data_IF_837672203352
#
_entry.id   IF_837672203352
#
_cell.length_a   1.000
_cell.length_b   1.000
_cell.length_c   1.000
_cell.angle_alpha   90.00
_cell.angle_beta   90.00
_cell.angle_gamma   90.00
#
_symmetry.space_group_name_H-M   'P 1'
#
loop_
_entity.id
_entity.type
_entity.pdbx_description
1 polymer ?
#
# COMPACT_ATOMS: atom_id res chain seq x y z
N UNK A 1 -15.45 26.60 -0.59
CA UNK A 1 -16.20 25.64 0.43
C UNK A 1 -15.58 24.84 0.96
N UNK A 2 -14.44 24.02 0.62
CA UNK A 2 -13.62 23.12 1.57
C UNK A 2 -12.85 23.56 1.88
N UNK A 3 -12.18 24.49 2.39
CA UNK A 3 -11.87 25.13 3.10
C UNK A 3 -12.46 25.17 4.80
N UNK A 4 -13.51 25.64 4.53
CA UNK A 4 -14.60 25.72 5.47
C UNK A 4 -15.14 24.69 6.45
N UNK A 5 -15.21 23.58 5.12
CA UNK A 5 -15.79 21.82 5.53
C UNK A 5 -14.73 21.84 6.53
N UNK A 6 -13.57 21.53 5.92
CA UNK A 6 -12.56 20.70 6.83
C UNK A 6 -12.10 21.19 8.22
N UNK A 7 -12.15 22.48 8.18
CA UNK A 7 -11.98 23.51 9.55
C UNK A 7 -13.04 23.07 10.29
N UNK A 8 -14.01 22.39 10.00
CA UNK A 8 -15.18 22.32 10.90
C UNK A 8 -14.92 20.85 11.22
N UNK A 9 -15.12 19.81 10.05
CA UNK A 9 -14.93 18.69 10.67
C UNK A 9 -13.43 17.85 10.33
N UNK A 10 -12.13 18.46 10.01
CA UNK A 10 -10.98 17.98 10.04
C UNK A 10 -10.07 17.10 11.09
N UNK A 11 -10.71 17.83 12.49
CA UNK A 11 -10.24 17.13 13.95
C UNK A 11 -10.57 15.39 13.83
N UNK A 12 -11.84 15.14 13.79
CA UNK A 12 -12.23 13.85 14.03
C UNK A 12 -11.91 13.08 12.69
N UNK A 13 -11.56 13.81 11.37
CA UNK A 13 -11.38 12.70 10.59
C UNK A 13 -10.38 12.09 10.38
N UNK A 14 -10.55 10.47 9.68
CA UNK A 14 -10.02 9.53 9.66
C UNK A 14 -9.56 9.39 8.05
N UNK A 15 -10.41 9.58 7.19
CA UNK A 15 -9.95 9.09 5.86
C UNK A 15 -11.18 10.46 4.87
N UNK A 16 -10.16 10.88 4.25
CA UNK A 16 -10.22 12.13 3.00
C UNK A 16 -10.04 11.68 1.42
N UNK A 17 -11.29 11.76 0.82
CA UNK A 17 -11.21 11.36 -0.31
C UNK A 17 -11.72 12.75 -1.25
N UNK A 18 -10.57 13.32 -2.12
CA UNK A 18 -10.56 14.33 -2.50
C UNK A 18 -10.46 14.33 -4.07
N UNK A 19 -12.05 14.79 -4.82
CA UNK A 19 -12.29 14.61 -6.16
C UNK A 19 -12.14 15.85 -6.89
N UNK A 20 -11.42 16.25 -7.05
CA UNK A 20 -10.95 17.54 -8.04
C UNK A 20 -9.62 18.30 -8.33
N UNK A 21 -9.57 19.42 -8.82
CA UNK A 21 -8.46 20.45 -9.35
C UNK A 21 -7.54 20.41 -8.30
N UNK A 22 -6.83 19.62 -8.08
CA UNK A 22 -5.76 19.45 -7.64
C UNK A 22 -4.49 20.93 -6.90
N UNK A 23 -4.20 21.80 -7.90
CA UNK A 23 -3.23 22.86 -8.17
C UNK A 23 -3.51 23.78 -7.08
N UNK A 24 -5.25 23.95 -6.88
CA UNK A 24 -5.43 25.13 -5.77
C UNK A 24 -5.31 24.17 -4.23
N UNK A 25 -5.02 23.04 -4.07
CA UNK A 25 -5.01 22.11 -2.99
C UNK A 25 -3.55 22.60 -2.33
N UNK A 26 -3.94 22.88 -1.02
CA UNK A 26 -2.71 23.16 -0.06
C UNK A 26 -3.08 21.90 0.24
N UNK A 27 -2.05 20.85 0.34
CA UNK A 27 -1.93 19.47 0.74
C UNK A 27 -1.16 19.77 2.20
N UNK A 28 -0.22 20.63 2.53
CA UNK A 28 0.19 21.02 3.75
C UNK A 28 -1.00 21.55 5.04
N UNK A 29 -2.00 22.52 4.37
CA UNK A 29 -2.81 22.90 5.14
C UNK A 29 -3.60 21.90 5.39
N UNK A 30 -4.47 20.80 4.57
CA UNK A 30 -5.19 19.59 4.92
C UNK A 30 -4.38 18.69 5.96
N UNK A 31 -3.29 18.53 6.25
CA UNK A 31 -3.12 17.88 7.05
C UNK A 31 -2.53 18.53 8.44
N UNK A 32 -2.60 19.87 8.78
CA UNK A 32 -2.64 20.62 9.62
C UNK A 32 -4.36 20.72 10.12
N UNK A 33 -5.28 20.52 9.57
CA UNK A 33 -6.55 20.58 9.83
C UNK A 33 -7.25 19.03 9.91
N UNK A 34 -6.09 18.29 9.38
CA UNK A 34 -6.46 16.84 9.72
C UNK A 34 -6.04 16.10 10.77
N UNK A 35 -5.43 16.12 12.03
CA UNK A 35 -4.38 15.42 12.52
C UNK A 35 -4.56 14.03 12.28
N UNK A 36 -6.09 14.23 12.28
CA UNK A 36 -6.30 12.14 13.00
C UNK A 36 -6.28 11.36 11.95
N UNK A 37 -5.99 11.82 10.59
CA UNK A 37 -5.83 11.97 9.10
C UNK A 37 -5.01 10.08 8.94
N UNK A 38 -6.00 9.61 8.80
CA UNK A 38 -5.20 7.63 8.72
C UNK A 38 -5.11 7.42 7.38
N UNK A 39 -5.59 7.95 6.26
CA UNK A 39 -5.39 7.77 4.78
C UNK A 39 -6.45 9.06 4.15
N UNK A 40 -5.40 9.20 3.22
CA UNK A 40 -6.03 10.39 2.06
C UNK A 40 -6.19 9.50 0.82
N UNK A 41 -6.81 10.15 -0.35
CA UNK A 41 -7.24 9.54 -1.71
C UNK A 41 -7.50 10.63 -2.11
N UNK A 42 -6.39 11.08 -3.21
CA UNK A 42 -6.47 12.25 -4.22
C UNK A 42 -6.30 11.89 -5.15
N UNK A 43 -8.24 12.32 -6.09
CA UNK A 43 -8.18 11.99 -7.73
C UNK A 43 -7.69 13.47 -8.68
N UNK A 44 -6.95 12.96 -9.62
CA UNK A 44 -6.28 13.82 -10.29
C UNK A 44 -6.91 13.27 -12.50
N UNK A 45 -6.36 14.88 -12.70
CA UNK A 45 -6.85 14.41 -14.32
C UNK A 45 -6.08 12.70 -14.97
N UNK A 46 -4.71 12.77 -14.80
CA UNK A 46 -4.15 11.76 -15.07
C UNK A 46 -3.60 10.78 -13.72
N UNK A 47 -3.28 11.33 -12.92
CA UNK A 47 -2.88 10.31 -11.69
C UNK A 47 -4.14 10.34 -10.19
N UNK A 48 -4.05 9.25 -9.96
CA UNK A 48 -4.87 8.78 -8.62
C UNK A 48 -4.13 8.14 -7.54
N UNK A 49 -4.20 8.78 -6.36
CA UNK A 49 -2.72 7.99 -5.60
C UNK A 49 -3.78 7.99 -4.20
N UNK A 50 -3.61 6.75 -3.65
CA UNK A 50 -3.54 6.60 -2.25
C UNK A 50 -3.14 6.68 -1.17
N UNK A 51 -2.90 7.22 -0.13
CA UNK A 51 -1.57 7.58 0.86
C UNK A 51 -2.49 6.91 2.26
N UNK A 52 -1.42 6.11 2.73
CA UNK A 52 -1.45 5.53 4.17
C UNK A 52 -0.30 6.33 5.14
N UNK A 53 -1.59 7.02 6.06
CA UNK A 53 -0.50 7.71 6.87
C UNK A 53 -0.60 7.19 8.03
N UNK A 54 -1.44 5.97 8.57
CA UNK A 54 -1.33 5.41 9.90
C UNK A 54 0.29 4.97 10.48
N UNK A 55 1.18 4.66 9.61
CA UNK A 55 2.58 4.24 10.58
C UNK A 55 3.28 5.46 10.73
N UNK A 56 2.79 6.89 9.75
CA UNK A 56 3.39 8.39 10.12
C UNK A 56 2.71 8.58 11.84
N UNK A 57 1.71 8.48 12.00
CA UNK A 57 0.73 9.30 12.74
C UNK A 57 1.34 8.17 13.78
N UNK A 58 1.11 6.86 14.26
CA UNK A 58 1.15 6.09 15.05
C UNK A 58 2.77 6.50 15.68
N UNK A 59 4.02 6.67 15.22
CA UNK A 59 5.14 7.22 15.01
C UNK A 59 5.13 8.70 15.18
N UNK A 60 4.49 9.55 15.11
CA UNK A 60 4.77 10.76 15.20
C UNK A 60 5.27 11.45 14.01
N UNK A 61 5.57 10.91 12.81
CA UNK A 61 6.43 11.65 11.84
C UNK A 61 5.97 12.27 11.18
N UNK A 62 6.83 13.36 10.78
CA UNK A 62 6.49 14.31 9.56
C UNK A 62 6.24 13.71 8.37
N UNK A 63 4.63 14.49 7.56
CA UNK A 63 4.62 13.72 6.42
C UNK A 63 4.97 13.85 5.55
N UNK A 64 5.05 12.59 4.36
CA UNK A 64 5.48 13.11 3.16
C UNK A 64 4.50 14.41 2.16
N UNK A 65 4.26 14.39 2.22
CA UNK A 65 2.88 15.28 1.12
C UNK A 65 3.57 16.75 0.89
N UNK A 66 4.61 16.85 1.46
CA UNK A 66 4.65 18.49 1.16
C UNK A 66 5.94 18.79 -0.20
N UNK A 67 6.50 17.24 -0.25
CA UNK A 67 7.97 17.18 -1.26
C UNK A 67 6.86 16.75 -3.29
N UNK A 68 5.97 16.29 -3.17
CA UNK A 68 5.77 15.87 -4.09
C UNK A 68 4.44 16.29 -5.43
N UNK A 69 4.75 16.63 -6.48
CA UNK A 69 3.77 17.03 -7.15
C UNK A 69 2.93 15.56 -7.99
N UNK A 70 1.60 15.29 -6.76
CA UNK A 70 1.20 14.30 -7.67
C UNK A 70 0.25 14.70 -8.71
N UNK A 71 -0.13 15.54 -9.68
CA UNK A 71 -0.39 15.87 -10.64
C UNK A 71 0.95 15.48 -12.10
N UNK A 72 2.33 15.60 -11.26
CA UNK A 72 3.18 15.33 -12.45
C UNK A 72 3.33 13.55 -11.92
N UNK A 73 2.84 12.83 -13.50
CA UNK A 73 3.51 11.54 -13.24
C UNK A 73 4.94 10.88 -13.00
N UNK A 74 5.59 11.56 -13.90
CA UNK A 74 7.42 11.27 -13.98
C UNK A 74 7.73 11.93 -12.31
N UNK A 75 7.52 12.95 -11.24
CA UNK A 75 7.92 13.16 -10.19
C UNK A 75 6.93 11.95 -9.02
N UNK A 76 5.71 11.26 -9.08
CA UNK A 76 5.18 10.69 -8.65
C UNK A 76 5.93 9.10 -8.69
N UNK A 77 6.38 8.81 -9.91
CA UNK A 77 7.35 7.98 -10.34
C UNK A 77 8.57 7.75 -9.91
N UNK A 78 9.96 8.91 -9.81
CA UNK A 78 11.02 8.95 -9.46
C UNK A 78 10.42 9.12 -8.14
N UNK A 79 9.61 9.84 -7.57
CA UNK A 79 9.62 9.98 -5.91
C UNK A 79 9.03 8.41 -5.12
N UNK A 80 8.11 7.30 -5.98
CA UNK A 80 8.46 5.92 -5.75
C UNK A 80 8.97 4.82 -5.98
N UNK A 81 10.14 5.44 -7.02
CA UNK A 81 11.56 4.85 -7.05
C UNK A 81 12.51 4.74 -5.97
N UNK A 82 12.98 5.55 -5.30
CA UNK A 82 13.56 6.39 -4.14
C UNK A 82 12.95 6.01 -2.73
N UNK A 83 13.68 4.69 -2.34
CA UNK A 83 13.68 4.24 -0.96
C UNK A 83 13.18 4.63 -0.16
N UNK A 84 14.51 5.93 -0.26
CA UNK A 84 14.65 6.81 0.81
C UNK A 84 13.24 7.61 0.96
N UNK A 85 12.69 8.33 -0.07
CA UNK A 85 11.27 9.02 -0.44
C UNK A 85 10.33 8.45 -0.03
N UNK A 86 9.80 9.47 1.38
CA UNK A 86 8.94 9.04 2.35
C UNK A 86 7.73 8.59 1.30
N UNK A 87 7.04 9.19 0.53
CA UNK A 87 6.11 9.02 -1.01
C UNK A 87 6.43 7.40 -1.06
N UNK A 88 7.36 6.63 -1.02
CA UNK A 88 7.46 4.87 -1.42
C UNK A 88 7.50 4.18 -0.61
N UNK A 89 7.10 4.59 0.72
CA UNK A 89 6.71 4.02 2.40
C UNK A 89 4.86 4.48 1.99
N UNK A 90 4.73 5.38 1.99
CA UNK A 90 3.17 5.98 2.17
C UNK A 90 2.13 5.75 1.28
N UNK A 91 2.56 5.64 -0.23
CA UNK A 91 2.03 5.35 -1.15
C UNK A 91 1.34 3.74 -1.32
N UNK A 92 0.15 3.51 -1.39
CA UNK A 92 -0.17 2.33 -1.35
C UNK A 92 -0.92 2.32 -2.37
N UNK A 93 -1.58 2.85 -3.56
CA UNK A 93 -1.85 2.70 -4.45
C UNK A 93 -1.99 3.76 -5.80
N UNK A 94 -1.60 3.77 -6.69
CA UNK A 94 -1.22 4.41 -7.92
C UNK A 94 -2.40 4.01 -9.26
N UNK A 95 -2.73 5.10 -9.74
CA UNK A 95 -3.66 4.98 -10.67
C UNK A 95 -3.26 6.05 -11.44
N UNK A 96 -2.72 5.55 -12.95
CA UNK A 96 -2.29 6.29 -13.88
C UNK A 96 -3.17 6.04 -15.02
N UNK A 97 -3.69 7.49 -15.79
CA UNK A 97 -4.42 7.53 -17.05
C UNK A 97 -3.14 7.95 -17.99
N UNK A 98 -3.04 7.29 -19.06
CA UNK A 98 -1.88 8.14 -20.24
C UNK A 98 -2.91 8.31 -21.13
N UNK A 99 -4.15 8.91 -21.52
CA UNK A 99 -5.22 8.72 -22.13
C UNK A 99 -6.23 10.48 -22.17
N UNK A 100 -6.44 10.67 -23.06
CA UNK A 100 -7.03 12.23 -23.46
C UNK A 100 -8.81 11.71 -22.42
N UNK A 101 -8.67 12.60 -21.38
CA UNK A 101 -9.93 12.47 -20.33
C UNK A 101 -11.13 13.61 -21.23
N UNK A 102 -12.13 13.14 -21.27
CA UNK A 102 -13.10 13.86 -21.82
C UNK A 102 -13.83 14.65 -20.39
N UNK A 103 -13.65 16.05 -20.57
CA UNK A 103 -14.08 16.92 -19.59
C UNK A 103 -13.25 16.34 -18.29
N UNK A 104 -12.95 17.61 -17.52
CA UNK A 104 -12.56 18.09 -16.56
C UNK A 104 -13.55 18.46 -15.35
N UNK A 105 -13.26 18.78 -14.14
CA UNK A 105 -14.19 19.59 -13.36
C UNK A 105 -14.76 21.15 -13.50
N UNK A 106 -13.23 21.13 -14.44
CA UNK A 106 -13.56 22.64 -14.98
C UNK A 106 -14.27 23.06 -16.40
N UNK A 107 -14.92 21.73 -17.24
CA UNK A 107 -15.08 21.78 -18.80
C UNK A 107 -14.00 21.88 -19.30
N UNK A 108 -12.63 21.83 -18.96
CA UNK A 108 -11.47 22.00 -19.72
C UNK A 108 -10.79 20.29 -19.83
N UNK A 109 -10.78 20.49 -21.62
CA UNK A 109 -9.73 19.31 -21.82
C UNK A 109 -8.64 19.58 -21.55
N UNK A 110 -8.16 18.25 -20.64
CA UNK A 110 -6.69 18.06 -20.11
C UNK A 110 -6.11 16.98 -21.36
N UNK A 111 -5.33 17.73 -22.27
CA UNK A 111 -4.73 16.62 -23.64
C UNK A 111 -4.08 16.15 -22.78
N UNK A 112 -3.66 14.84 -22.53
CA UNK A 112 -2.34 14.35 -22.14
C UNK A 112 -1.34 14.51 -23.57
N UNK A 113 -0.19 14.66 -23.25
CA UNK A 113 1.17 14.57 -24.40
C UNK A 113 1.28 13.19 -24.83
N UNK A 114 0.53 12.54 -25.60
CA UNK A 114 1.15 11.35 -26.31
C UNK A 114 2.92 10.84 -26.49
N UNK A 115 3.57 11.93 -26.91
CA UNK A 115 4.69 11.66 -27.11
C UNK A 115 5.65 11.26 -25.99
N UNK A 116 5.21 11.78 -24.53
CA UNK A 116 5.73 11.36 -23.17
C UNK A 116 5.28 9.40 -22.87
N UNK A 117 4.40 9.36 -23.75
CA UNK A 117 3.40 8.03 -23.12
C UNK A 117 4.52 7.17 -22.75
N UNK A 118 5.56 6.70 -23.91
CA UNK A 118 6.45 5.70 -24.01
C UNK A 118 7.80 5.21 -22.73
N UNK A 119 7.94 6.92 -22.45
CA UNK A 119 8.49 7.66 -21.39
C UNK A 119 7.95 7.08 -20.07
N UNK A 120 6.46 8.05 -20.09
CA UNK A 120 6.14 7.12 -18.64
C UNK A 120 5.79 6.18 -18.43
N UNK A 121 5.32 5.13 -19.45
CA UNK A 121 5.37 3.33 -19.21
C UNK A 121 6.39 3.10 -18.70
N UNK A 122 7.69 3.39 -19.68
CA UNK A 122 8.76 3.04 -19.32
C UNK A 122 9.24 3.37 -17.46
N UNK A 123 9.37 4.16 -17.20
CA UNK A 123 9.83 4.87 -15.70
C UNK A 123 8.24 4.09 -15.20
N UNK A 124 7.22 3.52 -15.16
CA UNK A 124 6.10 3.13 -14.32
C UNK A 124 6.85 1.30 -14.14
N UNK A 125 7.79 1.02 -15.05
CA UNK A 125 7.91 -0.78 -15.19
C UNK A 125 9.59 -0.91 -14.19
N UNK A 126 9.98 0.58 -14.50
CA UNK A 126 11.37 0.39 -13.92
C UNK A 126 11.22 0.83 -12.52
N UNK A 127 10.02 1.80 -12.44
CA UNK A 127 9.51 2.03 -10.80
C UNK A 127 9.14 0.73 -9.62
N UNK A 128 8.33 -0.54 -10.78
CA UNK A 128 7.99 -1.21 -9.83
C UNK A 128 9.41 -2.50 -9.84
N UNK A 129 10.31 -2.17 -10.63
CA UNK A 129 11.70 -3.03 -9.92
C UNK A 129 12.12 -3.08 -8.80
N UNK A 130 12.30 -1.71 -8.18
CA UNK A 130 12.86 -1.13 -6.93
C UNK A 130 12.05 -1.03 -6.08
N UNK A 131 10.41 -0.38 -6.00
CA UNK A 131 9.69 -0.28 -5.33
C UNK A 131 9.53 -1.65 -4.34
N UNK A 132 8.94 -1.59 -3.65
CA UNK A 132 8.50 -2.42 -2.94
C UNK A 132 7.44 -2.39 -1.65
N UNK A 133 6.70 -1.05 -1.46
CA UNK A 133 5.23 -0.89 -0.76
C UNK A 133 4.42 -0.87 -1.22
N UNK A 134 4.45 -0.62 -3.19
CA UNK A 134 2.97 -0.33 -3.72
C UNK A 134 1.96 -0.92 -3.92
N UNK A 135 1.07 -1.68 -3.38
CA UNK A 135 0.40 -2.28 -3.45
C UNK A 135 -0.62 -2.55 -4.48
N UNK A 136 -0.72 -1.61 -5.01
CA UNK A 136 -1.83 -1.51 -6.30
C UNK A 136 -0.87 -0.47 -7.43
N UNK A 137 -0.67 -0.74 -8.46
CA UNK A 137 -0.98 -0.14 -9.72
C UNK A 137 -1.40 -0.51 -10.69
N UNK A 138 -2.24 0.18 -11.74
CA UNK A 138 -3.55 0.73 -12.80
C UNK A 138 -3.03 1.39 -13.53
N UNK A 139 -2.40 1.11 -14.90
CA UNK A 139 -2.01 2.04 -15.37
C UNK A 139 -3.35 1.86 -16.86
N UNK A 140 -4.27 2.68 -17.20
CA UNK A 140 -4.79 3.36 -18.21
C UNK A 140 -4.80 3.56 -19.68
N UNK A 141 -4.17 3.23 -20.94
CA UNK A 141 -3.78 3.40 -21.86
C UNK A 141 -4.89 3.61 -22.78
N UNK A 142 -4.97 4.14 -24.10
CA UNK A 142 -5.77 4.16 -25.01
C UNK A 142 -6.25 2.40 -25.49
N UNK A 143 -7.46 2.18 -26.07
CA UNK A 143 -7.78 1.40 -26.21
C UNK A 143 -6.77 0.54 -27.30
N UNK A 144 -6.72 -0.46 -26.78
CA UNK A 144 -6.00 -1.85 -27.90
C UNK A 144 -4.29 -1.74 -27.90
N UNK A 145 -4.16 -0.71 -26.97
CA UNK A 145 -2.55 -0.89 -26.74
C UNK A 145 -2.42 -2.03 -25.59
N UNK A 146 -1.74 -2.92 -26.18
CA UNK A 146 -1.00 -3.78 -25.30
C UNK A 146 -0.18 -4.19 -25.40
N UNK A 147 1.18 -3.14 -25.69
CA UNK A 147 2.70 -3.01 -26.34
C UNK A 147 3.48 -3.32 -25.11
N UNK A 148 2.65 -3.00 -23.60
CA UNK A 148 3.82 -3.22 -22.31
C UNK A 148 3.05 -4.42 -21.67
N UNK A 149 2.14 -4.85 -21.61
CA UNK A 149 1.30 -6.03 -20.71
C UNK A 149 2.48 -7.15 -20.58
N UNK A 150 3.34 -7.62 -20.90
CA UNK A 150 3.97 -8.85 -20.27
C UNK A 150 4.88 -8.03 -19.17
N UNK A 151 5.20 -6.89 -19.71
CA UNK A 151 6.26 -5.84 -18.64
C UNK A 151 5.11 -5.73 -17.15
N UNK A 152 4.03 -5.28 -17.57
CA UNK A 152 3.32 -5.27 -16.01
C UNK A 152 3.12 -6.45 -15.65
N UNK A 153 2.96 -7.39 -15.85
CA UNK A 153 2.14 -8.81 -15.54
C UNK A 153 3.10 -9.30 -14.41
N UNK A 154 4.55 -9.16 -15.48
CA UNK A 154 5.47 -9.81 -14.38
C UNK A 154 5.63 -9.19 -12.60
N UNK A 155 5.07 -7.78 -12.84
CA UNK A 155 5.45 -7.54 -11.50
C UNK A 155 3.78 -7.63 -10.69
N UNK A 156 3.14 -8.55 -11.03
CA UNK A 156 1.78 -8.81 -10.58
C UNK A 156 1.94 -9.88 -9.44
N UNK A 157 1.65 -9.82 -8.57
CA UNK A 157 1.69 -10.59 -7.36
C UNK A 157 2.60 -10.76 -6.78
N UNK A 158 4.16 -9.86 -6.75
CA UNK A 158 4.81 -10.00 -6.20
C UNK A 158 5.14 -9.23 -4.68
N UNK A 159 5.37 -9.75 -3.47
CA UNK A 159 4.85 -9.52 -2.12
C UNK A 159 5.51 -7.96 -2.11
N UNK A 160 4.82 -7.15 -1.48
CA UNK A 160 5.56 -6.09 -0.55
C UNK A 160 5.66 -5.67 0.56
N UNK A 161 6.22 -4.94 1.38
CA UNK A 161 6.62 -4.57 2.66
C UNK A 161 5.60 -4.01 3.26
N UNK A 162 4.32 -4.50 2.52
CA UNK A 162 2.80 -4.18 3.74
C UNK A 162 2.67 -5.84 3.97
N UNK A 163 2.38 -5.80 5.45
CA UNK A 163 1.98 -7.40 5.73
C UNK A 163 0.91 -7.22 6.55
N UNK A 164 -0.24 -7.91 6.56
CA UNK A 164 -1.49 -7.71 7.62
C UNK A 164 -0.54 -9.17 8.58
N UNK A 165 -1.17 -8.21 9.35
CA UNK A 165 -0.72 -9.57 10.84
C UNK A 165 -1.91 -10.59 10.65
N UNK A 166 -1.42 -11.64 10.75
CA UNK A 166 -2.53 -12.88 11.26
C UNK A 166 -3.57 -12.66 12.05
N UNK A 167 -4.88 -12.61 11.67
CA UNK A 167 -6.02 -12.44 12.75
C UNK A 167 -6.14 -13.46 13.92
N UNK A 168 -6.24 -12.61 15.06
CA UNK A 168 -6.79 -13.45 16.38
C UNK A 168 -7.05 -14.72 16.12
N UNK A 169 -7.90 -14.82 15.20
CA UNK A 169 -8.71 -16.22 15.49
C UNK A 169 -7.97 -17.51 14.87
N UNK A 170 -7.11 -17.15 13.63
CA UNK A 170 -6.30 -18.10 13.20
C UNK A 170 -4.76 -18.44 13.67
N UNK A 171 -4.47 -17.34 14.47
CA UNK A 171 -3.75 -17.37 15.64
C UNK A 171 -3.66 -18.58 16.54
N UNK A 172 -5.25 -18.69 17.07
CA UNK A 172 -5.63 -19.24 18.29
C UNK A 172 -6.04 -20.55 17.44
N UNK A 173 -6.41 -20.40 16.03
CA UNK A 173 -6.68 -21.67 15.70
C UNK A 173 -5.58 -22.64 15.62
N UNK A 174 -4.26 -21.91 15.32
CA UNK A 174 -3.36 -22.32 14.75
C UNK A 174 -2.89 -23.30 16.54
N UNK A 175 -2.43 -22.34 17.22
CA UNK A 175 -2.21 -22.18 18.87
C UNK A 175 -2.63 -23.73 19.21
N UNK A 176 -4.14 -24.06 18.95
CA UNK A 176 -4.95 -24.93 19.28
C UNK A 176 -4.75 -26.37 19.63
N UNK A 177 -3.88 -26.98 17.85
CA UNK A 177 -3.69 -27.76 17.68
C UNK A 177 -2.12 -28.40 18.33
N UNK A 178 -1.68 -27.67 18.95
CA UNK A 178 -0.67 -28.09 20.00
C UNK A 178 -1.03 -28.47 21.25
N UNK A 179 -0.43 -29.79 21.76
CA UNK A 179 -1.12 -29.95 23.19
C UNK A 179 -0.77 -29.10 23.92
N UNK A 180 -1.12 -28.57 24.80
CA UNK A 180 -0.77 -27.63 25.78
C UNK A 180 0.58 -28.79 26.72
N UNK A 181 1.48 -28.50 26.57
CA UNK A 181 2.61 -28.89 27.72
C UNK A 181 2.04 -28.58 28.74
N UNK A 182 1.02 -28.91 29.83
CA UNK A 182 1.41 -28.85 30.93
C UNK A 182 1.99 -29.81 31.95
N UNK A 183 3.15 -29.08 32.20
CA UNK A 183 3.74 -30.00 32.84
C UNK A 183 3.48 -31.31 34.06
N UNK A 184 2.74 -31.90 33.64
CA UNK A 184 2.11 -33.10 34.29
C UNK A 184 2.99 -33.29 35.24
N UNK A 185 3.83 -33.05 36.71
CA UNK A 185 4.20 -34.50 37.55
C UNK A 185 3.71 -35.10 37.47
N UNK A 186 4.20 -36.54 37.12
CA UNK A 186 4.24 -37.85 37.49
C UNK A 186 4.82 -38.74 37.16
N UNK A 187 5.66 -39.60 37.43
CA UNK A 187 6.52 -41.08 37.50
C UNK A 187 6.36 -41.54 36.51
N UNK A 188 7.45 -42.73 36.68
CA UNK A 188 7.61 -43.31 35.26
C UNK A 188 7.01 -44.82 34.92
N UNK A 189 6.14 -45.06 34.03
CA UNK A 189 6.33 -46.76 33.48
C UNK A 189 6.16 -47.18 32.42
N UNK A 190 7.30 -47.59 31.73
CA UNK A 190 7.53 -48.82 30.71
C UNK A 190 6.24 -48.43 29.12
N UNK A 191 7.80 -48.17 28.44
CA UNK A 191 7.92 -48.73 27.08
C UNK A 191 6.58 -48.69 26.18
N UNK A 192 6.52 -48.35 24.73
CA UNK A 192 6.83 -48.64 23.85
C UNK A 192 7.39 -48.18 22.45
N UNK A 193 7.56 -48.71 21.50
CA UNK A 193 8.90 -48.31 21.08
C UNK A 193 7.90 -47.08 19.32
N UNK A 194 7.62 -45.77 19.86
CA UNK A 194 6.70 -45.36 18.52
C UNK A 194 7.44 -44.28 17.98
N UNK A 195 7.21 -44.05 16.84
CA UNK A 195 7.88 -43.59 15.86
C UNK A 195 8.43 -42.45 16.29
N UNK A 196 9.64 -41.74 16.32
CA UNK A 196 10.32 -40.75 16.66
C UNK A 196 9.99 -39.88 15.01
N UNK A 197 8.86 -39.28 15.69
CA UNK A 197 8.65 -38.01 14.61
C UNK A 197 9.73 -36.95 15.40
N UNK A 198 10.83 -37.08 14.38
CA UNK A 198 11.52 -35.81 14.28
C UNK A 198 11.12 -34.26 13.49
N UNK A 199 10.68 -34.23 14.29
CA UNK A 199 10.24 -32.53 14.34
C UNK A 199 10.55 -32.07 16.17
N UNK A 200 11.43 -31.52 16.13
CA UNK A 200 11.79 -30.90 17.50
C UNK A 200 10.29 -30.22 17.63
N UNK A 201 10.10 -30.44 19.37
CA UNK A 201 8.67 -29.99 19.97
C UNK A 201 8.85 -28.56 20.20
N UNK A 202 8.17 -27.96 19.07
CA UNK A 202 7.95 -26.52 19.25
C UNK A 202 7.36 -26.50 20.17
N UNK A 203 7.90 -25.67 21.72
CA UNK A 203 7.11 -25.32 22.40
C UNK A 203 6.60 -23.59 22.24
N UNK A 204 5.52 -23.90 22.84
CA UNK A 204 4.24 -23.28 23.17
C UNK A 204 4.99 -21.51 22.88
N UNK A 205 5.97 -21.04 23.80
CA UNK A 205 6.64 -19.73 23.70
C UNK A 205 6.84 -19.35 22.34
N UNK A 206 8.03 -20.60 21.79
CA UNK A 206 8.39 -20.45 20.59
C UNK A 206 7.22 -20.09 19.21
N UNK A 207 6.35 -21.22 19.43
CA UNK A 207 5.02 -21.12 18.70
C UNK A 207 4.44 -19.39 18.50
N UNK A 208 4.23 -19.55 20.00
CA UNK A 208 3.33 -17.58 20.09
C UNK A 208 4.69 -16.60 19.63
N UNK A 209 5.55 -16.65 20.26
CA UNK A 209 6.51 -15.97 19.59
C UNK A 209 6.82 -15.59 17.94
N UNK A 210 6.86 -16.70 17.59
CA UNK A 210 6.63 -16.77 15.98
C UNK A 210 4.86 -16.23 15.08
N UNK A 211 3.83 -16.60 15.57
CA UNK A 211 2.76 -16.03 15.91
C UNK A 211 2.77 -14.43 16.01
N UNK A 212 3.37 -14.33 16.54
CA UNK A 212 3.13 -12.38 17.32
C UNK A 212 4.45 -11.85 15.93
N UNK A 213 4.74 -12.31 15.73
CA UNK A 213 5.73 -11.89 14.68
C UNK A 213 5.28 -12.17 13.04
N UNK A 214 4.51 -13.54 12.95
CA UNK A 214 4.09 -13.71 11.44
C UNK A 214 3.26 -12.80 10.96
N UNK A 215 3.31 -12.23 9.62
CA UNK A 215 2.60 -11.51 9.19
C UNK A 215 2.75 -11.94 7.47
N UNK A 216 1.26 -12.17 6.88
CA UNK A 216 1.45 -12.55 5.14
C UNK A 216 1.70 -10.98 4.32
N UNK A 217 2.90 -10.84 3.68
CA UNK A 217 2.91 -10.05 3.08
C UNK A 217 1.73 -9.86 2.08
N UNK A 218 1.51 -8.51 1.70
CA UNK A 218 0.32 -8.65 0.99
C UNK A 218 1.30 -8.64 -0.66
N UNK A 219 -0.38 -9.04 -1.16
CA UNK A 219 0.53 -9.13 -2.71
C UNK A 219 -0.05 -8.11 -4.04
N UNK A 220 1.49 -7.61 -4.57
CA UNK A 220 0.81 -6.73 -5.37
C UNK A 220 0.33 -6.59 -6.27
N UNK A 221 -0.88 -5.87 -6.94
CA UNK A 221 -1.96 -5.95 -8.03
C UNK A 221 -1.61 -4.91 -9.12
N UNK A 222 -1.23 -5.25 -10.01
CA UNK A 222 -0.76 -4.45 -11.35
C UNK A 222 -1.36 -4.50 -12.30
N UNK A 223 -2.20 -3.85 -12.93
CA UNK A 223 -2.96 -3.61 -14.25
C UNK A 223 -2.83 -2.65 -15.28
N UNK A 224 -2.53 -3.31 -16.53
CA UNK A 224 -2.60 -2.51 -17.96
C UNK A 224 -3.46 -2.42 -18.34
N UNK A 225 -4.26 -1.70 -18.74
CA UNK A 225 -5.74 -1.90 -19.22
C UNK A 225 -6.09 -0.62 -20.54
#
# INVERSE_FOLDING_TARGET
GLPRFIEAVGGPLKYLTLDGPRPTLDKKWILEKCPNLEELVLYGYFVDVRINLREFRANNRRLPMTSCNWDNISEVVAALSDPNHAVATCLTRLHVRLMNRRRGWDNELRIYDESARDAHLTALVQMLEVNRSLVFLDSVVPLRDFSRTIEFKKHHLQPTRQSIQLELETKLAFLSIFPHQRALKKKPKQELPQAKHLIPELNQNVLSRIFAQASTPVLRKVYYR
#
